data_IF_684073279743
#
_entry.id   IF_684073279743
#
_cell.length_a   1.000
_cell.length_b   1.000
_cell.length_c   1.000
_cell.angle_alpha   90.00
_cell.angle_beta   90.00
_cell.angle_gamma   90.00
#
_symmetry.space_group_name_H-M   'P 1'
#
loop_
_entity.id
_entity.type
_entity.pdbx_description
1 polymer ?
#
# COMPACT_ATOMS: atom_id res chain seq x y z
N UNK A 1 0.54 5.90 -14.00
CA UNK A 1 -0.54 6.00 -14.91
C UNK A 1 -1.55 4.39 -15.22
N UNK A 2 -1.55 3.80 -14.86
CA UNK A 2 -2.45 2.61 -14.41
C UNK A 2 -3.86 2.83 -13.53
N UNK A 3 -3.41 3.54 -12.15
CA UNK A 3 -4.41 3.71 -11.91
C UNK A 3 -5.78 4.65 -11.97
N UNK A 4 -4.67 6.22 -12.37
CA UNK A 4 -5.43 7.12 -12.91
C UNK A 4 -6.68 7.06 -13.82
N UNK A 5 -6.83 5.74 -14.76
CA UNK A 5 -8.07 4.52 -15.56
C UNK A 5 -9.09 4.27 -14.75
N UNK A 6 -8.83 3.79 -13.91
CA UNK A 6 -9.63 3.14 -13.20
C UNK A 6 -10.33 3.97 -11.58
N UNK A 7 -9.76 5.36 -11.46
CA UNK A 7 -10.20 5.74 -10.34
C UNK A 7 -11.34 6.58 -10.55
N UNK A 8 -11.41 6.80 -11.84
CA UNK A 8 -12.55 7.97 -12.31
C UNK A 8 -12.55 8.77 -11.37
N UNK A 9 -13.54 9.84 -11.53
CA UNK A 9 -14.03 11.33 -10.56
C UNK A 9 -13.73 10.97 -9.12
N UNK A 10 -12.90 12.22 -8.69
CA UNK A 10 -12.98 11.93 -6.95
C UNK A 10 -14.60 12.18 -6.40
N UNK A 11 -15.10 12.37 -7.39
CA UNK A 11 -16.85 13.05 -6.67
C UNK A 11 -17.78 11.45 -7.11
N UNK A 12 -17.35 10.29 -7.61
CA UNK A 12 -17.83 9.20 -7.70
C UNK A 12 -18.33 8.58 -6.95
N UNK A 13 -19.44 8.53 -6.58
CA UNK A 13 -20.09 7.95 -5.19
C UNK A 13 -19.75 6.43 -5.08
N UNK A 14 -19.42 5.48 -6.07
CA UNK A 14 -18.66 4.07 -5.78
C UNK A 14 -16.72 4.17 -5.87
N UNK A 15 -16.68 5.26 -5.71
CA UNK A 15 -15.48 5.55 -4.93
C UNK A 15 -15.08 5.11 -3.30
N UNK A 16 -14.40 4.20 -2.91
CA UNK A 16 -14.11 3.95 -1.80
C UNK A 16 -12.51 3.97 -1.66
N UNK A 17 -12.26 4.65 -0.87
CA UNK A 17 -10.36 4.84 -0.11
C UNK A 17 -10.32 4.60 0.77
N UNK A 18 -9.71 3.36 1.29
CA UNK A 18 -8.85 2.88 1.94
C UNK A 18 -7.76 3.64 2.84
N UNK A 19 -7.81 3.83 4.44
CA UNK A 19 -6.20 4.75 4.60
C UNK A 19 -5.53 3.54 5.26
N UNK A 20 -4.61 3.03 5.28
CA UNK A 20 -4.07 1.60 5.98
C UNK A 20 -2.54 2.87 6.84
N UNK A 21 -2.73 2.49 7.66
CA UNK A 21 -1.70 3.23 9.15
C UNK A 21 -0.76 1.75 9.48
N UNK A 22 0.22 1.26 8.71
CA UNK A 22 0.84 -0.40 9.19
C UNK A 22 1.54 -0.16 10.71
N UNK A 23 1.19 -0.90 11.30
CA UNK A 23 1.99 -1.22 12.75
C UNK A 23 3.38 -1.64 12.59
N UNK A 24 3.60 -2.36 11.58
CA UNK A 24 4.57 -2.86 10.88
C UNK A 24 5.22 -3.43 9.62
N UNK A 25 6.09 -2.97 9.11
CA UNK A 25 6.66 -3.57 7.85
C UNK A 25 7.53 -4.34 8.02
N UNK A 26 7.46 -5.56 7.03
CA UNK A 26 8.49 -6.79 6.75
C UNK A 26 9.33 -7.21 5.66
N UNK A 27 10.14 -6.92 4.89
CA UNK A 27 10.80 -7.12 3.84
C UNK A 27 11.00 -8.46 4.02
N UNK A 28 10.99 -9.30 2.10
CA UNK A 28 11.64 -10.48 2.16
C UNK A 28 12.12 -10.31 0.92
N UNK A 29 13.57 -10.65 0.45
CA UNK A 29 14.01 -11.17 -0.16
C UNK A 29 14.06 -12.04 -0.97
N UNK A 30 13.08 -12.18 -2.54
CA UNK A 30 13.73 -13.71 -3.24
C UNK A 30 12.64 -14.23 -2.77
N UNK A 31 11.65 -14.10 -2.37
CA UNK A 31 10.91 -15.49 -1.35
C UNK A 31 11.97 -16.51 -0.45
N UNK A 32 12.87 -15.71 -0.29
CA UNK A 32 13.68 -16.05 1.32
C UNK A 32 12.87 -16.15 2.53
N UNK A 33 13.19 -17.30 3.20
CA UNK A 33 11.96 -17.17 4.75
C UNK A 33 12.72 -16.10 5.55
N UNK A 34 13.73 -15.63 5.24
CA UNK A 34 13.80 -14.81 6.20
C UNK A 34 13.08 -13.37 5.97
N UNK A 35 12.98 -12.57 7.47
CA UNK A 35 11.68 -11.26 7.36
C UNK A 35 12.90 -10.53 8.00
N UNK A 36 13.27 -9.09 7.07
CA UNK A 36 13.33 -8.05 8.02
C UNK A 36 12.67 -7.12 8.40
N UNK A 37 12.47 -6.33 9.72
CA UNK A 37 11.65 -5.61 10.33
C UNK A 37 12.14 -4.09 9.43
N UNK A 38 11.26 -3.30 8.88
CA UNK A 38 11.52 -2.16 8.75
C UNK A 38 11.13 -0.98 8.99
N UNK A 39 12.40 0.06 9.84
CA UNK A 39 12.04 1.09 10.19
C UNK A 39 11.36 2.08 9.50
N UNK A 40 10.40 2.87 10.17
CA UNK A 40 9.82 4.10 9.66
C UNK A 40 10.28 5.17 9.90
N UNK A 41 11.25 5.77 8.53
CA UNK A 41 11.57 7.37 8.90
C UNK A 41 10.26 7.99 9.12
N UNK A 42 10.12 8.50 10.33
CA UNK A 42 8.91 9.80 10.73
C UNK A 42 9.31 10.93 10.43
#
# INVERSE_FOLDING_TARGET
>A
PLLRKYLGSVDNPQLIIYRIIPNQVRYMKEWALEYYDVKFSV
#
